data_IF_929032117413
#
_entry.id   IF_929032117413
#
_cell.length_a   1.000
_cell.length_b   1.000
_cell.length_c   1.000
_cell.angle_alpha   90.00
_cell.angle_beta   90.00
_cell.angle_gamma   90.00
#
_symmetry.space_group_name_H-M   'P 1'
#
loop_
_entity.id
_entity.type
_entity.pdbx_description
1 polymer ?
#
# COMPACT_ATOMS: atom_id res chain seq x y z
N UNK A 1 -24.38 43.09 -12.32
CA UNK A 1 -24.10 42.68 -11.16
C UNK A 1 -22.24 41.82 -11.49
N UNK A 2 -21.55 41.60 -10.43
CA UNK A 2 -20.61 40.49 -10.72
C UNK A 2 -21.04 39.63 -10.54
N UNK A 3 -20.53 37.91 -11.43
CA UNK A 3 -21.04 37.14 -10.62
C UNK A 3 -20.00 36.25 -9.73
N UNK A 4 -21.21 35.64 -8.91
CA UNK A 4 -20.46 35.13 -7.50
C UNK A 4 -19.31 34.30 -7.32
N UNK A 5 -18.52 34.83 -6.13
CA UNK A 5 -16.99 33.67 -6.39
C UNK A 5 -17.06 32.54 -7.18
N UNK A 6 -18.20 31.91 -6.38
CA UNK A 6 -18.73 30.35 -6.51
C UNK A 6 -18.52 29.99 -8.15
N UNK A 7 -19.38 30.93 -8.76
CA UNK A 7 -19.76 30.55 -9.99
C UNK A 7 -18.08 30.98 -10.76
N UNK A 8 -17.40 31.89 -10.81
CA UNK A 8 -16.06 32.19 -11.16
C UNK A 8 -15.19 30.89 -11.03
N UNK A 9 -15.26 30.21 -9.80
CA UNK A 9 -14.37 29.21 -9.28
C UNK A 9 -14.64 27.81 -9.99
N UNK A 10 -15.82 28.10 -9.97
CA UNK A 10 -16.83 26.09 -10.51
C UNK A 10 -16.02 26.56 -12.36
N UNK A 11 -16.73 27.50 -13.27
CA UNK A 11 -16.36 27.83 -14.56
C UNK A 11 -14.86 27.61 -14.75
N UNK A 12 -14.01 28.31 -14.09
CA UNK A 12 -12.34 27.74 -14.44
C UNK A 12 -11.51 26.55 -13.83
N UNK A 13 -11.92 25.87 -12.71
CA UNK A 13 -10.82 24.96 -12.03
C UNK A 13 -12.22 23.64 -12.16
N UNK A 14 -13.74 23.24 -12.12
CA UNK A 14 -14.53 22.44 -12.59
C UNK A 14 -15.80 22.76 -13.30
N UNK A 15 -15.11 22.93 -14.85
CA UNK A 15 -16.40 23.39 -15.55
C UNK A 15 -17.12 22.37 -15.80
N UNK A 16 -17.07 20.80 -15.66
CA UNK A 16 -18.22 19.81 -15.42
C UNK A 16 -19.54 19.94 -14.25
N UNK A 17 -18.95 20.62 -13.04
CA UNK A 17 -20.00 20.98 -12.19
C UNK A 17 -20.47 22.68 -11.91
N UNK A 18 -20.52 23.18 -13.23
CA UNK A 18 -21.39 23.99 -13.70
C UNK A 18 -23.02 24.39 -13.88
N UNK A 19 -22.53 22.49 -14.59
CA UNK A 19 -24.20 22.07 -15.31
C UNK A 19 -24.82 21.00 -14.50
N UNK A 20 -24.60 20.72 -12.87
CA UNK A 20 -25.45 20.42 -12.36
C UNK A 20 -26.10 21.21 -10.84
N UNK A 21 -27.63 20.43 -11.54
CA UNK A 21 -28.30 21.26 -10.08
C UNK A 21 -28.02 21.25 -9.12
N UNK A 22 -28.86 22.13 -8.08
CA UNK A 22 -28.71 22.72 -6.59
C UNK A 22 -28.71 21.17 -5.70
N UNK A 23 -29.40 20.25 -6.25
CA UNK A 23 -30.01 19.19 -5.29
C UNK A 23 -28.98 18.05 -5.53
N UNK A 24 -27.85 18.06 -6.79
CA UNK A 24 -26.92 17.26 -6.21
C UNK A 24 -25.75 17.69 -5.25
N UNK A 25 -25.72 19.15 -4.91
CA UNK A 25 -24.83 19.66 -3.48
C UNK A 25 -25.84 19.01 -2.13
N UNK A 26 -27.32 19.32 -2.30
CA UNK A 26 -28.16 18.39 -1.06
C UNK A 26 -27.82 17.47 -0.60
N UNK A 27 -27.51 16.66 -1.49
CA UNK A 27 -27.24 15.31 -1.38
C UNK A 27 -26.32 15.08 -0.90
N UNK A 28 -25.21 15.39 -0.83
CA UNK A 28 -23.58 15.45 -0.31
C UNK A 28 -23.48 15.57 1.22
N UNK A 29 -24.70 16.54 1.60
CA UNK A 29 -24.54 16.93 2.72
C UNK A 29 -25.16 16.04 3.36
N UNK A 30 -26.04 15.01 3.07
CA UNK A 30 -26.66 13.92 4.26
C UNK A 30 -26.70 12.94 4.24
N UNK A 31 -25.11 12.43 3.18
CA UNK A 31 -24.40 11.17 4.06
C UNK A 31 -23.80 10.88 4.79
N UNK A 32 -23.69 11.30 5.76
CA UNK A 32 -23.48 11.28 7.46
C UNK A 32 -23.96 9.78 7.78
N UNK A 33 -25.23 9.65 7.90
CA UNK A 33 -25.77 8.28 8.26
C UNK A 33 -26.71 7.70 7.08
N UNK A 34 -25.84 6.19 6.99
CA UNK A 34 -26.57 5.14 6.47
C UNK A 34 -26.26 4.45 6.00
N UNK A 35 -25.16 3.30 6.55
CA UNK A 35 -24.78 2.02 6.19
C UNK A 35 -25.56 1.17 4.87
N UNK A 36 -25.51 0.82 3.54
CA UNK A 36 -26.39 0.27 2.95
C UNK A 36 -25.24 0.19 1.59
N UNK A 37 -25.18 -1.12 0.91
CA UNK A 37 -24.31 -1.60 0.40
C UNK A 37 -24.37 -0.58 -0.85
N UNK A 38 -23.85 0.25 -1.67
CA UNK A 38 -24.14 0.93 -3.34
C UNK A 38 -23.23 0.45 -3.61
N UNK A 39 -23.02 -0.27 -4.73
CA UNK A 39 -21.76 -0.67 -5.64
C UNK A 39 -21.64 0.86 -6.27
N UNK A 40 -20.50 1.50 -6.17
CA UNK A 40 -19.68 2.54 -7.04
C UNK A 40 -19.11 1.93 -7.87
N UNK A 41 -19.89 1.69 -9.22
CA UNK A 41 -19.45 1.98 -10.36
C UNK A 41 -18.65 3.28 -10.53
N UNK A 42 -17.44 3.82 -10.71
CA UNK A 42 -17.58 5.30 -10.99
C UNK A 42 -17.75 5.38 -12.12
N UNK A 43 -18.57 6.30 -12.75
CA UNK A 43 -18.50 6.61 -13.96
C UNK A 43 -17.98 8.22 -14.64
N UNK A 44 -16.56 8.19 -13.98
CA UNK A 44 -15.87 9.26 -14.06
C UNK A 44 -14.51 8.89 -14.90
N UNK A 45 -14.37 9.03 -16.42
CA UNK A 45 -13.42 8.89 -16.71
C UNK A 45 -11.83 8.07 -16.53
N UNK A 46 -11.75 8.21 -15.57
CA UNK A 46 -10.18 7.26 -14.96
C UNK A 46 -10.29 5.75 -14.61
N UNK A 47 -9.59 5.15 -15.33
CA UNK A 47 -10.01 3.80 -14.41
C UNK A 47 -9.66 2.88 -13.66
N UNK A 48 -10.12 2.22 -13.23
CA UNK A 48 -9.96 1.83 -12.09
C UNK A 48 -8.88 1.38 -11.06
N UNK A 49 -7.86 1.40 -12.91
CA UNK A 49 -6.20 1.26 -12.44
C UNK A 49 -5.54 3.09 -12.14
N UNK A 50 -6.15 3.77 -12.79
CA UNK A 50 -5.44 5.17 -13.01
C UNK A 50 -5.74 5.87 -10.95
N UNK A 51 -7.03 5.16 -10.14
CA UNK A 51 -7.14 5.85 -8.99
C UNK A 51 -6.88 5.19 -8.16
N UNK A 52 -5.87 3.74 -8.23
CA UNK A 52 -5.49 2.49 -7.81
C UNK A 52 -4.14 3.24 -7.71
N UNK A 53 -3.37 3.61 -9.03
CA UNK A 53 -2.13 4.33 -8.82
C UNK A 53 -1.72 5.43 -8.28
N UNK A 54 -2.70 6.24 -8.46
CA UNK A 54 -3.05 7.57 -7.80
C UNK A 54 -2.69 7.41 -5.97
N UNK A 55 -3.55 6.55 -5.79
CA UNK A 55 -3.71 6.37 -4.07
C UNK A 55 -2.63 5.71 -3.60
N UNK A 56 -1.81 4.91 -4.38
CA UNK A 56 -0.58 4.47 -4.04
C UNK A 56 0.49 5.31 -4.43
N UNK A 57 0.84 6.01 -4.72
CA UNK A 57 1.74 7.22 -4.94
C UNK A 57 1.25 8.14 -3.77
N UNK A 58 0.06 8.48 -3.51
CA UNK A 58 -0.18 9.37 -2.23
C UNK A 58 0.33 8.90 -1.09
N UNK A 59 -0.17 7.02 -1.19
CA UNK A 59 0.64 6.62 -0.03
C UNK A 59 1.74 6.50 0.30
N UNK A 60 2.76 5.93 -0.96
CA UNK A 60 3.98 6.51 -1.24
C UNK A 60 4.37 7.83 -0.07
N UNK A 61 4.14 8.70 -0.76
CA UNK A 61 4.53 9.86 -0.61
C UNK A 61 4.27 10.56 1.16
N UNK A 62 2.91 9.99 1.36
CA UNK A 62 2.98 10.09 3.17
C UNK A 62 3.72 9.86 3.70
N UNK A 63 4.35 8.20 3.70
CA UNK A 63 4.71 7.51 3.99
C UNK A 63 6.27 8.01 4.24
N UNK A 64 7.10 8.31 3.39
CA UNK A 64 8.34 8.98 2.61
C UNK A 64 8.24 10.40 3.72
N UNK A 65 7.27 10.96 3.62
CA UNK A 65 7.36 12.28 4.44
C UNK A 65 7.34 11.88 5.94
N UNK A 66 7.07 10.98 6.65
CA UNK A 66 6.86 10.75 7.98
C UNK A 66 8.24 9.99 8.33
N UNK A 67 8.85 9.53 7.56
CA UNK A 67 9.99 8.51 7.37
C UNK A 67 11.43 9.75 7.61
N UNK A 68 11.19 10.97 6.81
CA UNK A 68 12.51 11.90 7.14
C UNK A 68 11.85 12.63 7.99
N UNK A 69 10.42 13.03 8.42
CA UNK A 69 10.38 13.87 9.73
C UNK A 69 11.04 12.81 10.91
N UNK A 70 10.91 11.47 11.09
CA UNK A 70 11.71 10.51 11.87
C UNK A 70 12.74 10.05 11.72
N UNK A 71 13.55 10.84 11.18
CA UNK A 71 15.08 10.52 10.66
C UNK A 71 15.40 8.96 10.57
N UNK A 72 14.28 8.13 9.82
CA UNK A 72 14.61 6.85 9.59
C UNK A 72 15.65 6.57 8.79
N UNK A 73 16.39 5.23 8.48
CA UNK A 73 16.92 4.88 7.47
C UNK A 73 16.55 4.46 6.17
N UNK A 74 15.04 4.67 6.20
CA UNK A 74 14.24 3.99 4.93
C UNK A 74 13.14 4.70 4.30
N UNK A 75 13.34 5.64 3.68
CA UNK A 75 12.56 7.08 2.96
C UNK A 75 11.61 6.66 2.51
N UNK A 76 11.57 5.63 1.52
CA UNK A 76 10.51 5.36 1.04
C UNK A 76 10.23 3.86 0.71
N UNK A 77 8.84 3.44 0.69
CA UNK A 77 8.43 2.44 0.42
C UNK A 77 8.39 1.93 -0.90
N UNK A 78 9.10 0.53 -0.94
CA UNK A 78 9.29 -0.34 -2.56
C UNK A 78 8.26 -0.91 -3.22
N UNK A 79 6.95 0.13 -3.35
CA UNK A 79 5.75 -0.49 -4.06
C UNK A 79 5.84 -1.21 -5.59
N UNK A 80 6.75 -0.23 -6.08
CA UNK A 80 6.87 -0.97 -7.79
C UNK A 80 8.17 -1.00 -8.18
N UNK A 81 8.36 -2.55 -8.13
CA UNK A 81 9.68 -2.98 -9.11
C UNK A 81 8.94 -4.28 -9.42
N UNK A 82 9.76 -4.19 -11.30
CA UNK A 82 8.95 -5.41 -11.87
C UNK A 82 9.34 -7.08 -11.60
N UNK A 83 9.84 -7.41 -10.72
CA UNK A 83 9.52 -8.72 -10.11
C UNK A 83 8.73 -8.67 -8.89
N UNK A 84 7.13 -8.96 -9.29
CA UNK A 84 6.15 -8.35 -8.49
C UNK A 84 6.15 -8.93 -7.12
N UNK A 85 6.53 -9.97 -6.71
CA UNK A 85 6.73 -11.10 -5.68
C UNK A 85 7.69 -10.23 -4.77
N UNK A 86 9.52 -9.81 -5.13
CA UNK A 86 10.60 -9.50 -4.73
C UNK A 86 9.47 -8.11 -4.33
N UNK A 87 8.93 -7.39 -4.91
CA UNK A 87 8.89 -5.80 -4.16
C UNK A 87 7.86 -6.25 -2.82
N UNK A 88 6.91 -7.61 -3.01
CA UNK A 88 5.70 -7.26 -2.30
C UNK A 88 6.92 -8.37 -0.89
N UNK A 89 8.08 -8.56 -0.84
CA UNK A 89 8.44 -9.01 0.07
C UNK A 89 9.20 -7.99 0.99
N UNK A 90 10.40 -7.38 -0.06
CA UNK A 90 10.45 -5.69 0.15
C UNK A 90 9.80 -4.65 1.28
N UNK A 91 8.32 -4.45 0.55
CA UNK A 91 7.45 -3.99 1.50
C UNK A 91 7.30 -4.55 2.36
N UNK A 92 7.44 -5.68 2.62
CA UNK A 92 7.25 -6.20 4.38
C UNK A 92 8.54 -6.11 4.68
N UNK A 93 9.15 -6.57 4.54
CA UNK A 93 11.04 -6.19 5.55
C UNK A 93 10.47 -4.43 6.01
N UNK A 94 10.10 -3.41 5.29
CA UNK A 94 10.44 -2.08 5.41
C UNK A 94 9.28 -1.55 6.19
N UNK A 95 7.90 -2.53 5.90
CA UNK A 95 6.79 -1.67 6.70
C UNK A 95 7.29 -2.61 8.05
N UNK A 96 7.91 -3.81 8.91
CA UNK A 96 8.12 -4.56 9.56
C UNK A 96 9.06 -3.67 10.10
N UNK A 97 10.32 -3.10 9.43
CA UNK A 97 11.45 -2.04 10.25
C UNK A 97 10.54 -0.40 10.69
N UNK A 98 9.57 -0.32 10.00
CA UNK A 98 9.17 1.35 10.34
C UNK A 98 8.19 1.30 10.97
N UNK A 99 8.15 -0.11 11.84
CA UNK A 99 6.73 -0.20 12.83
C UNK A 99 6.46 0.84 13.67
N UNK A 100 7.23 1.47 14.32
CA UNK A 100 6.99 2.80 15.07
C UNK A 100 6.34 4.32 14.35
N UNK A 101 6.47 3.63 13.11
CA UNK A 101 6.58 5.01 12.10
C UNK A 101 4.91 4.40 11.52
N UNK A 102 4.53 3.20 11.45
CA UNK A 102 3.02 2.89 11.05
C UNK A 102 2.44 3.16 12.18
N UNK A 103 2.77 3.00 13.44
CA UNK A 103 1.87 3.09 14.48
C UNK A 103 1.54 4.45 14.65
N UNK A 104 2.53 5.71 14.47
CA UNK A 104 2.11 7.12 14.62
C UNK A 104 0.88 7.18 13.34
N UNK A 105 1.82 6.88 11.90
CA UNK A 105 0.68 7.10 10.93
C UNK A 105 -0.74 7.16 11.31
N UNK A 106 -1.00 5.64 11.60
CA UNK A 106 -2.27 4.86 11.91
C UNK A 106 -3.25 5.65 13.10
N UNK A 107 -2.42 6.07 14.24
CA UNK A 107 -2.82 7.09 14.85
C UNK A 107 -3.25 8.50 14.44
N UNK A 108 -2.61 8.94 14.04
CA UNK A 108 -2.59 10.26 12.74
C UNK A 108 -3.47 10.46 11.67
N UNK A 109 -3.59 9.42 11.52
CA UNK A 109 -4.71 8.77 10.09
C UNK A 109 -6.58 8.77 11.09
N UNK A 110 -6.53 8.22 12.16
CA UNK A 110 -7.31 7.89 13.08
C UNK A 110 -7.95 6.46 12.62
N UNK A 111 -6.90 5.93 12.16
CA UNK A 111 -7.12 4.75 11.53
C UNK A 111 -7.77 3.86 13.24
N UNK A 112 -8.22 3.17 13.30
CA UNK A 112 -8.16 2.51 14.73
C UNK A 112 -8.57 1.23 14.50
N UNK A 113 -9.38 0.98 13.23
CA UNK A 113 -8.98 -0.76 13.52
C UNK A 113 -7.70 -1.32 13.00
N UNK A 114 -7.23 -0.77 11.99
CA UNK A 114 -5.98 -1.14 11.68
C UNK A 114 -4.52 -1.07 12.94
N UNK A 115 -5.02 0.02 13.59
CA UNK A 115 -4.22 0.27 14.55
C UNK A 115 -4.25 -0.69 15.81
N UNK A 116 -5.64 -1.15 15.77
CA UNK A 116 -5.52 -2.34 16.91
C UNK A 116 -4.70 -3.78 16.04
N UNK A 117 -5.08 -3.96 14.81
CA UNK A 117 -4.49 -5.24 14.16
C UNK A 117 -3.03 -5.16 14.54
N UNK A 118 -2.36 -4.11 14.06
CA UNK A 118 -1.25 -3.45 13.81
C UNK A 118 -0.19 -3.48 15.22
N UNK A 119 -0.97 -3.39 16.33
CA UNK A 119 -0.48 -3.84 17.51
C UNK A 119 -0.38 -4.98 18.33
N UNK A 120 -1.59 -6.08 17.40
CA UNK A 120 -1.29 -7.51 18.18
C UNK A 120 -0.26 -8.27 17.51
N UNK A 121 0.49 -8.23 18.87
CA UNK A 121 1.93 -9.31 18.45
C UNK A 121 1.66 -10.24 17.75
N UNK A 122 0.55 -11.26 17.39
CA UNK A 122 0.57 -12.08 16.72
C UNK A 122 0.30 -11.76 15.32
N UNK A 123 0.26 -10.44 14.66
CA UNK A 123 0.01 -10.12 13.53
C UNK A 123 1.56 -9.63 13.37
N UNK A 124 2.16 -8.66 14.58
CA UNK A 124 3.82 -8.61 13.94
C UNK A 124 4.49 -9.77 13.88
N UNK A 125 3.96 -10.90 14.87
CA UNK A 125 4.83 -12.17 14.20
C UNK A 125 4.89 -12.47 13.02
N UNK A 126 3.70 -13.02 12.57
CA UNK A 126 3.14 -13.18 10.53
C UNK A 126 3.95 -11.94 10.10
N UNK A 127 3.70 -11.12 10.54
CA UNK A 127 4.47 -10.06 9.42
C UNK A 127 6.30 -10.00 9.08
N UNK A 128 6.66 -10.59 10.64
CA UNK A 128 7.94 -11.04 11.00
C UNK A 128 8.91 -12.19 10.32
N UNK A 129 7.50 -13.28 10.50
CA UNK A 129 7.88 -14.68 9.74
C UNK A 129 7.75 -14.51 8.02
N UNK A 130 6.71 -13.97 7.71
CA UNK A 130 6.50 -13.80 6.05
C UNK A 130 7.78 -12.94 5.43
N UNK A 131 7.92 -11.94 6.27
CA UNK A 131 9.29 -11.39 5.79
C UNK A 131 10.86 -12.24 5.75
N UNK A 132 10.53 -13.37 6.41
CA UNK A 132 11.77 -13.94 6.47
C UNK A 132 11.49 -15.25 4.95
N UNK A 133 10.33 -15.07 5.01
CA UNK A 133 9.97 -16.48 4.00
C UNK A 133 10.50 -15.52 2.56
N UNK A 134 10.06 -14.18 2.52
CA UNK A 134 10.56 -13.25 1.18
C UNK A 134 11.80 -13.22 0.83
N UNK A 135 12.56 -13.11 2.15
CA UNK A 135 14.10 -12.78 1.96
C UNK A 135 14.44 -14.46 1.45
N UNK A 136 13.94 -15.11 2.13
CA UNK A 136 14.93 -16.58 1.87
C UNK A 136 14.27 -16.72 0.32
N UNK A 137 13.80 -16.46 -0.05
CA UNK A 137 12.87 -16.37 -1.60
C UNK A 137 14.09 -15.93 -2.67
N UNK A 138 14.05 -14.66 -1.90
CA UNK A 138 14.63 -13.19 -2.86
C UNK A 138 16.42 -14.32 -3.53
N UNK A 139 16.89 -14.55 -1.74
CA UNK A 139 18.36 -15.41 -2.12
C UNK A 139 18.06 -16.42 -2.35
N UNK A 140 16.85 -17.21 -2.81
CA UNK A 140 16.27 -18.24 -3.52
C UNK A 140 16.98 -18.03 -5.68
N UNK A 141 16.40 -16.87 -5.74
CA UNK A 141 15.61 -16.67 -7.10
C UNK A 141 17.28 -15.64 -7.79
N UNK A 142 18.30 -14.74 -6.84
CA UNK A 142 19.36 -14.20 -7.03
C UNK A 142 20.24 -15.66 -7.44
N UNK A 143 19.86 -16.38 -6.21
CA UNK A 143 20.72 -18.12 -6.64
C UNK A 143 20.71 -18.70 -7.77
N UNK A 144 19.43 -18.59 -8.47
CA UNK A 144 19.16 -19.76 -9.33
C UNK A 144 19.25 -18.42 -11.04
N UNK A 145 19.26 -17.29 -10.80
CA UNK A 145 19.71 -16.04 -11.92
C UNK A 145 21.10 -16.09 -12.04
N UNK A 146 22.12 -16.84 -11.11
CA UNK A 146 23.54 -17.12 -11.76
C UNK A 146 23.61 -17.79 -12.68
N UNK A 147 24.57 -16.93 -13.39
CA UNK A 147 25.15 -17.09 -14.78
C UNK A 147 25.71 -18.06 -15.53
N UNK A 148 26.08 -18.85 -14.32
CA UNK A 148 26.50 -20.49 -14.38
C UNK A 148 26.44 -21.24 -13.70
N UNK A 149 25.19 -21.74 -13.24
CA UNK A 149 24.21 -22.42 -12.86
C UNK A 149 24.15 -23.61 -13.56
N UNK A 150 24.54 -25.07 -12.90
CA UNK A 150 24.02 -26.23 -13.87
C UNK A 150 22.54 -26.48 -13.29
N UNK A 151 21.75 -27.07 -13.84
CA UNK A 151 20.49 -27.75 -13.51
C UNK A 151 20.94 -28.81 -12.01
N UNK A 152 22.00 -29.02 -11.50
CA UNK A 152 22.31 -29.52 -10.14
C UNK A 152 22.66 -29.09 -9.37
N UNK A 153 22.65 -28.19 -9.33
CA UNK A 153 23.66 -27.04 -8.73
C UNK A 153 21.92 -25.99 -8.27
N UNK A 154 21.09 -25.98 -9.27
CA UNK A 154 19.87 -25.28 -9.44
C UNK A 154 18.95 -25.85 -8.27
N UNK A 155 18.87 -27.82 -8.42
CA UNK A 155 18.48 -28.33 -7.92
C UNK A 155 18.39 -28.90 -6.53
N UNK A 156 20.00 -28.60 -5.72
CA UNK A 156 20.52 -28.44 -4.73
C UNK A 156 20.22 -26.65 -3.63
N UNK A 157 19.78 -26.02 -4.66
CA UNK A 157 19.21 -24.28 -4.19
C UNK A 157 17.76 -24.75 -3.74
N UNK A 158 17.12 -25.62 -4.58
CA UNK A 158 15.59 -25.53 -4.42
C UNK A 158 15.44 -26.90 -3.07
N UNK A 159 15.82 -27.33 -3.38
CA UNK A 159 16.36 -28.97 -1.93
C UNK A 159 16.83 -27.90 -0.44
N UNK A 160 17.98 -27.53 -0.68
CA UNK A 160 17.80 -26.44 0.50
C UNK A 160 17.16 -25.39 0.80
N UNK A 161 16.55 -24.52 0.17
CA UNK A 161 15.09 -23.72 0.28
C UNK A 161 13.84 -24.37 0.94
N UNK A 162 13.44 -25.95 0.28
CA UNK A 162 12.63 -26.48 0.76
C UNK A 162 13.02 -26.57 2.39
N UNK A 163 14.02 -26.86 2.44
CA UNK A 163 14.66 -27.76 4.28
C UNK A 163 14.03 -26.87 4.94
N UNK A 164 14.90 -25.45 4.42
CA UNK A 164 14.79 -24.28 5.13
C UNK A 164 13.39 -23.79 5.91
N UNK A 165 12.20 -23.83 4.82
CA UNK A 165 10.79 -23.98 4.46
C UNK A 165 9.82 -25.15 6.11
N UNK A 166 10.79 -26.15 5.92
CA UNK A 166 10.28 -27.59 7.10
C UNK A 166 10.73 -26.58 8.35
N UNK A 167 11.95 -26.31 8.82
CA UNK A 167 12.71 -25.83 9.66
C UNK A 167 12.50 -24.74 10.24
N UNK A 168 11.57 -24.16 9.66
CA UNK A 168 10.80 -22.58 9.76
C UNK A 168 9.71 -22.70 10.15
N UNK A 169 8.84 -24.35 9.94
CA UNK A 169 6.84 -24.33 9.76
C UNK A 169 7.04 -25.28 11.58
N UNK A 170 8.00 -25.54 12.03
CA UNK A 170 8.12 -26.15 13.69
C UNK A 170 7.56 -25.15 14.85
N UNK A 171 7.76 -23.76 14.40
CA UNK A 171 7.30 -22.41 15.57
C UNK A 171 6.26 -22.47 15.02
#
# INVERSE_FOLDING_TARGET
MRPNRLERHLKQQHPTLVLKTEEFFLLKQNHSSESGQIEITPDFGLGYKDYKLLQEQLFEQSVALLCENLDSDHKVLLFHIEVRWLSKGNMFARLYELKKEVILFLEFKEKQDFLTMYKDDIFQWRLGYLTDIFDSLNELNLKLQGRNNTIISNYDYIQAFISKLQLSSVF
#
